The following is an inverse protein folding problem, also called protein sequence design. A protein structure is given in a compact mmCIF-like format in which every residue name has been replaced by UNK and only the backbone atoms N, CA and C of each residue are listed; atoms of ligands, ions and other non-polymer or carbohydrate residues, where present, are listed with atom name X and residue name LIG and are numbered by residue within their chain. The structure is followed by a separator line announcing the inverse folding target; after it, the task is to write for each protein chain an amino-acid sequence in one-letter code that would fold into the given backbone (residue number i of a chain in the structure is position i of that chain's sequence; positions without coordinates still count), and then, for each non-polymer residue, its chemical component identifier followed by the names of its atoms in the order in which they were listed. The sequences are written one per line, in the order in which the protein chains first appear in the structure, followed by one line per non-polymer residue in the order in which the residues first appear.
data_IF_416743149261
#
_entry.id   IF_416743149261
#
_cell.length_a   1.000
_cell.length_b   1.000
_cell.length_c   1.000
_cell.angle_alpha   90.00
_cell.angle_beta   90.00
_cell.angle_gamma   90.00
#
_symmetry.space_group_name_H-M   'P 1'
#
loop_
_entity.id
_entity.type
_entity.pdbx_description
1 polymer ?
#
# COMPACT_ATOMS: atom_id res chain seq x y z
N UNK A 1 -53.74 5.45 -15.81
CA UNK A 1 -52.69 6.24 -16.31
C UNK A 1 -51.94 5.97 -15.23
N UNK A 2 -51.08 4.81 -15.30
CA UNK A 2 -49.95 4.73 -13.66
C UNK A 2 -48.89 5.55 -13.55
N UNK A 3 -48.87 6.34 -12.93
CA UNK A 3 -47.45 7.06 -12.55
C UNK A 3 -46.67 6.25 -12.10
N UNK A 4 -45.36 5.99 -13.03
CA UNK A 4 -44.20 5.15 -12.56
C UNK A 4 -43.39 5.78 -11.91
N UNK A 5 -43.17 5.81 -10.40
CA UNK A 5 -42.45 6.50 -9.66
C UNK A 5 -41.02 6.16 -9.42
N UNK A 6 -40.42 6.63 -10.22
CA UNK A 6 -38.79 6.38 -9.94
C UNK A 6 -37.90 6.32 -9.27
N UNK A 7 -37.21 5.38 -9.32
CA UNK A 7 -36.57 4.61 -7.49
C UNK A 7 -35.75 5.49 -7.03
N UNK A 8 -36.27 6.39 -5.80
CA UNK A 8 -35.44 7.15 -5.09
C UNK A 8 -34.30 6.81 -4.51
N UNK A 9 -33.10 7.78 -5.47
CA UNK A 9 -31.59 7.10 -4.52
C UNK A 9 -31.61 7.49 -3.65
N UNK A 10 -31.28 6.01 -2.98
CA UNK A 10 -30.45 5.79 -1.46
C UNK A 10 -29.55 6.28 -1.14
N UNK A 11 -29.92 7.18 -0.16
CA UNK A 11 -28.96 8.24 0.23
C UNK A 11 -28.02 7.67 1.44
N UNK A 12 -26.45 7.54 1.07
CA UNK A 12 -25.48 6.75 0.98
C UNK A 12 -25.33 7.33 2.42
N UNK A 13 -24.89 6.85 3.21
CA UNK A 13 -24.01 7.20 4.80
C UNK A 13 -23.08 8.05 4.09
N UNK A 14 -22.66 8.99 4.81
CA UNK A 14 -21.92 10.22 4.77
C UNK A 14 -20.05 9.22 4.45
N UNK A 15 -19.69 8.41 5.49
CA UNK A 15 -18.16 7.40 4.94
C UNK A 15 -18.59 6.58 3.44
N UNK A 16 -19.58 5.89 3.27
CA UNK A 16 -19.84 5.38 2.21
C UNK A 16 -19.67 6.26 0.65
N UNK A 17 -19.85 7.38 0.89
CA UNK A 17 -19.95 8.39 -0.02
C UNK A 17 -18.83 8.91 -0.23
N UNK A 18 -18.17 9.03 0.61
CA UNK A 18 -16.09 9.52 1.01
C UNK A 18 -16.05 8.55 0.40
N UNK A 19 -16.23 7.33 0.35
CA UNK A 19 -15.61 5.91 -0.03
C UNK A 19 -15.64 5.25 -1.92
N UNK A 20 -16.80 6.27 -2.04
CA UNK A 20 -17.48 5.58 -3.25
C UNK A 20 -16.65 6.72 -4.27
N UNK A 21 -16.46 8.34 -3.71
CA UNK A 21 -15.38 9.01 -4.10
C UNK A 21 -13.92 8.79 -4.45
N UNK A 22 -13.42 8.13 -3.66
CA UNK A 22 -12.22 7.83 -3.37
C UNK A 22 -12.25 6.96 -4.24
N UNK A 23 -12.79 5.60 -4.68
CA UNK A 23 -12.75 4.47 -5.29
C UNK A 23 -12.89 4.95 -6.84
N UNK A 24 -13.75 6.02 -7.08
CA UNK A 24 -13.32 6.53 -8.53
C UNK A 24 -12.22 7.30 -8.83
N UNK A 25 -11.72 8.06 -7.86
CA UNK A 25 -10.47 8.97 -7.91
C UNK A 25 -9.11 8.21 -8.44
N UNK A 26 -9.54 7.19 -7.23
CA UNK A 26 -8.29 5.76 -7.39
C UNK A 26 -8.12 5.37 -8.79
N UNK A 27 -9.52 4.89 -9.18
CA UNK A 27 -9.44 4.67 -10.99
C UNK A 27 -8.96 5.27 -11.94
N UNK A 28 -9.33 6.80 -12.14
CA UNK A 28 -9.36 7.36 -12.92
C UNK A 28 -7.77 8.24 -13.14
N UNK A 29 -7.17 8.27 -11.66
CA UNK A 29 -5.81 8.69 -11.44
C UNK A 29 -4.92 7.23 -11.76
N UNK A 30 -5.07 6.32 -11.96
CA UNK A 30 -4.11 4.94 -12.51
C UNK A 30 -4.64 4.76 -13.85
N UNK A 31 -5.58 5.39 -14.82
CA UNK A 31 -6.07 5.18 -15.81
C UNK A 31 -5.03 6.32 -16.83
N UNK A 32 -4.99 7.65 -15.71
CA UNK A 32 -4.75 8.72 -17.17
C UNK A 32 -4.05 9.84 -16.06
N UNK A 33 -2.82 10.48 -16.27
CA UNK A 33 -1.86 11.30 -15.66
C UNK A 33 -2.87 12.75 -14.80
N UNK A 34 -1.84 12.70 -13.40
CA UNK A 34 -2.42 13.62 -12.84
C UNK A 34 -3.26 14.92 -13.22
N UNK A 35 -1.75 15.46 -14.65
CA UNK A 35 -2.43 17.01 -14.86
C UNK A 35 -3.81 16.64 -15.70
N UNK A 36 -4.38 15.78 -16.38
CA UNK A 36 -5.53 15.46 -17.35
C UNK A 36 -6.93 14.85 -16.68
N UNK A 37 -6.75 14.73 -14.95
CA UNK A 37 -7.78 14.53 -14.10
C UNK A 37 -8.61 15.52 -13.40
N UNK A 38 -9.48 15.96 -13.78
CA UNK A 38 -10.25 17.26 -12.88
C UNK A 38 -11.00 16.58 -11.62
N UNK A 39 -11.22 17.23 -10.56
CA UNK A 39 -12.17 16.82 -9.85
C UNK A 39 -14.08 17.16 -10.29
N UNK A 40 -13.96 17.68 -11.59
CA UNK A 40 -14.97 17.29 -12.36
C UNK A 40 -15.05 15.86 -12.77
N UNK A 41 -14.36 15.13 -13.48
CA UNK A 41 -14.63 14.11 -13.98
C UNK A 41 -14.22 12.92 -12.71
N UNK A 42 -13.83 13.16 -11.76
CA UNK A 42 -14.06 12.39 -10.69
C UNK A 42 -15.90 12.42 -9.97
N UNK A 43 -16.02 13.88 -9.94
CA UNK A 43 -17.79 14.01 -9.37
C UNK A 43 -18.60 13.24 -10.44
N UNK A 44 -17.90 13.41 -12.10
CA UNK A 44 -18.78 12.76 -13.02
C UNK A 44 -19.15 11.01 -12.98
N UNK A 45 -17.89 10.79 -12.57
CA UNK A 45 -18.17 9.30 -12.50
C UNK A 45 -18.30 9.06 -10.92
N UNK A 46 -18.38 9.43 -10.16
CA UNK A 46 -19.24 8.74 -8.67
C UNK A 46 -20.22 9.30 -9.01
N UNK A 47 -21.27 9.70 -9.76
CA UNK A 47 -22.46 10.28 -9.94
C UNK A 47 -22.98 11.53 -8.76
N UNK A 48 -21.94 11.94 -8.10
CA UNK A 48 -22.05 13.49 -7.58
C UNK A 48 -21.94 14.74 -8.22
N UNK A 49 -22.08 15.89 -7.42
CA UNK A 49 -21.76 17.17 -7.73
C UNK A 49 -20.35 17.67 -7.48
N UNK A 50 -19.83 18.41 -8.27
CA UNK A 50 -18.39 18.58 -7.97
C UNK A 50 -18.10 19.16 -6.54
N UNK A 51 -19.20 20.24 -5.89
CA UNK A 51 -19.07 20.67 -4.67
C UNK A 51 -18.73 19.58 -3.74
N UNK A 52 -19.22 18.60 -3.93
CA UNK A 52 -19.46 17.33 -2.86
C UNK A 52 -18.16 16.49 -2.65
N UNK A 53 -17.27 16.67 -4.23
CA UNK A 53 -15.57 16.02 -4.22
C UNK A 53 -14.73 17.46 -3.02
N UNK A 54 -14.79 18.24 -3.51
CA UNK A 54 -13.97 19.52 -2.85
C UNK A 54 -14.75 19.28 -1.24
N UNK A 55 -15.84 19.09 -1.08
CA UNK A 55 -16.36 19.17 0.26
C UNK A 55 -15.60 18.17 1.31
N UNK A 56 -15.76 16.97 0.68
CA UNK A 56 -14.76 15.46 1.19
C UNK A 56 -13.17 15.68 1.04
N UNK A 57 -12.99 16.10 0.14
CA UNK A 57 -11.58 16.00 0.31
C UNK A 57 -10.21 17.15 0.09
N UNK A 58 -11.25 18.71 -0.29
CA UNK A 58 -10.59 19.73 -0.49
C UNK A 58 -10.49 20.17 -1.77
N UNK A 59 -8.86 20.05 -2.40
CA UNK A 59 -8.37 20.32 -3.53
C UNK A 59 -8.19 19.11 -4.70
N UNK A 60 -7.94 19.18 -5.67
CA UNK A 60 -7.45 18.29 -6.31
C UNK A 60 -6.38 17.18 -6.02
N UNK A 61 -4.99 18.56 -5.60
CA UNK A 61 -3.94 17.80 -5.00
C UNK A 61 -4.36 16.67 -3.35
N UNK A 62 -4.85 17.21 -2.65
CA UNK A 62 -5.07 16.31 -1.71
C UNK A 62 -5.83 14.95 -1.95
N UNK A 63 -7.26 15.43 -2.87
CA UNK A 63 -7.83 14.08 -3.26
C UNK A 63 -6.82 12.83 -3.93
N UNK A 64 -5.91 13.33 -4.79
CA UNK A 64 -4.99 12.52 -5.35
C UNK A 64 -3.75 11.58 -3.92
N UNK A 65 -3.30 13.17 -3.23
CA UNK A 65 -2.93 12.30 -2.03
C UNK A 65 -3.31 11.12 -1.10
N UNK A 66 -4.48 11.35 -1.20
CA UNK A 66 -5.09 10.21 -0.45
C UNK A 66 -5.38 9.56 -1.27
N UNK A 67 -5.71 9.38 -2.80
CA UNK A 67 -5.45 7.98 -3.20
C UNK A 67 -4.01 7.49 -3.34
N UNK A 68 -2.81 7.88 -3.46
CA UNK A 68 -1.73 7.70 -3.08
C UNK A 68 -1.38 6.70 -1.77
N UNK A 69 -1.53 7.39 -0.66
CA UNK A 69 -1.94 7.03 0.33
C UNK A 69 -2.78 5.15 0.56
N UNK A 70 -3.88 5.21 -0.36
CA UNK A 70 -4.96 4.27 -0.57
C UNK A 70 -3.99 3.09 -1.26
N UNK A 71 -3.08 3.70 -2.05
CA UNK A 71 -2.69 2.89 -3.42
C UNK A 71 -1.35 1.91 -2.65
N UNK A 72 -0.58 2.80 -1.62
CA UNK A 72 1.11 2.15 -1.21
C UNK A 72 0.58 1.87 0.67
N UNK A 73 -0.62 2.10 1.18
CA UNK A 73 -0.50 1.65 2.29
C UNK A 73 -1.10 0.08 2.28
N UNK A 74 -1.14 -0.56 3.28
CA UNK A 74 -1.25 -1.66 3.78
C UNK A 74 -2.30 -1.65 4.40
N UNK A 75 -3.43 -2.25 4.34
CA UNK A 75 -4.74 -1.87 5.26
C UNK A 75 -4.77 -2.95 6.40
N UNK A 76 -4.88 -2.35 7.34
CA UNK A 76 -5.06 -3.02 8.60
C UNK A 76 -5.62 -4.58 8.81
N UNK A 77 -7.02 -4.62 7.97
CA UNK A 77 -7.78 -5.88 7.69
C UNK A 77 -6.63 -7.08 6.96
N UNK A 78 -5.52 -7.04 6.69
CA UNK A 78 -4.88 -7.64 5.89
C UNK A 78 -4.38 -8.57 6.82
N UNK A 79 -3.72 -8.10 7.72
CA UNK A 79 -3.23 -8.48 9.00
C UNK A 79 -3.96 -9.12 9.81
N UNK A 80 -5.64 -9.05 9.90
CA UNK A 80 -6.51 -9.82 10.83
C UNK A 80 -6.60 -10.98 9.47
N UNK A 81 -6.62 -11.36 8.62
CA UNK A 81 -6.68 -12.19 7.48
C UNK A 81 -5.70 -13.10 7.76
N UNK A 82 -4.63 -12.95 8.08
CA UNK A 82 -3.55 -13.62 8.00
C UNK A 82 -3.26 -15.31 8.81
N UNK A 83 -3.10 -16.33 8.21
CA UNK A 83 -3.54 -17.42 8.55
C UNK A 83 -2.94 -17.61 10.34
N UNK A 84 -3.38 -17.71 11.15
CA UNK A 84 -2.45 -18.62 12.60
C UNK A 84 -1.74 -19.87 11.57
N UNK A 85 -0.62 -19.41 12.22
CA UNK A 85 0.85 -20.62 11.40
C UNK A 85 1.86 -19.77 11.95
N UNK A 86 2.83 -21.09 11.21
CA UNK A 86 4.16 -20.89 11.57
C UNK A 86 4.86 -19.76 10.86
N UNK A 87 5.93 -19.12 11.02
CA UNK A 87 6.47 -18.25 10.24
C UNK A 87 6.15 -18.16 8.86
N UNK A 88 7.30 -19.47 8.10
CA UNK A 88 6.90 -19.82 6.43
C UNK A 88 5.06 -19.83 6.26
N UNK A 89 4.41 -20.17 6.37
CA UNK A 89 2.61 -19.75 6.11
C UNK A 89 2.46 -18.39 6.12
N UNK A 90 2.42 -17.55 7.33
CA UNK A 90 2.85 -16.22 6.87
C UNK A 90 3.29 -15.40 6.36
N UNK A 91 4.40 -15.42 5.93
CA UNK A 91 5.09 -14.93 4.96
C UNK A 91 4.55 -15.57 3.67
N UNK A 92 4.54 -16.38 3.46
CA UNK A 92 3.84 -16.99 1.97
C UNK A 92 2.50 -16.19 1.82
N UNK A 93 1.68 -16.35 2.97
CA UNK A 93 0.31 -15.86 2.40
C UNK A 93 0.19 -14.12 2.04
N UNK A 94 1.70 -13.35 3.13
CA UNK A 94 1.62 -11.98 2.99
C UNK A 94 2.03 -11.83 2.14
N UNK A 95 3.02 -12.67 0.86
CA UNK A 95 3.65 -12.58 -0.47
C UNK A 95 2.34 -12.53 -1.39
N UNK A 96 1.81 -13.77 -1.20
CA UNK A 96 0.49 -13.84 -2.22
C UNK A 96 -0.20 -12.80 -2.28
N UNK A 97 -0.72 -12.19 -0.87
CA UNK A 97 -1.66 -11.17 -0.83
C UNK A 97 -1.20 -9.75 -1.41
N UNK A 98 -0.08 -9.53 -0.91
CA UNK A 98 0.78 -8.12 -1.67
C UNK A 98 0.44 -8.71 -3.67
N UNK A 99 1.19 -9.64 -3.90
CA UNK A 99 1.28 -9.87 -5.36
C UNK A 99 -0.52 -9.96 -5.71
N UNK A 100 -1.35 -10.32 -5.48
CA UNK A 100 -2.68 -10.61 -5.48
C UNK A 100 -3.16 -8.48 -5.66
N UNK A 101 -2.72 -7.86 -4.76
CA UNK A 101 -2.92 -6.60 -4.33
C UNK A 101 -2.44 -5.69 -6.08
N UNK A 102 -1.16 -5.73 -5.77
CA UNK A 102 -1.03 -5.08 -6.76
C UNK A 102 -1.00 -5.52 -8.37
N UNK A 103 -1.23 -6.50 -8.58
CA UNK A 103 -1.69 -7.43 -9.81
C UNK A 103 -2.95 -6.74 -10.56
N UNK A 104 -3.96 -6.50 -9.19
CA UNK A 104 -5.18 -6.29 -9.35
C UNK A 104 -5.36 -4.82 -9.66
N UNK A 105 -4.31 -4.14 -9.19
CA UNK A 105 -4.30 -2.71 -9.37
C UNK A 105 -3.18 -1.92 -9.84
N UNK A 106 -2.51 -3.22 -10.40
CA UNK A 106 -1.58 -2.53 -11.42
C UNK A 106 -1.29 -1.24 -11.90
N UNK A 107 -2.25 -0.94 -12.83
CA UNK A 107 -2.03 0.38 -13.30
C UNK A 107 -2.05 2.04 -12.38
N UNK A 108 -2.83 1.50 -11.15
CA UNK A 108 -2.87 2.65 -10.24
C UNK A 108 -1.98 2.47 -9.18
N UNK A 109 -1.52 1.22 -8.85
CA UNK A 109 -0.59 1.01 -8.56
C UNK A 109 1.32 1.46 -9.13
N UNK A 110 1.10 0.96 -10.00
CA UNK A 110 2.51 1.42 -10.88
C UNK A 110 2.66 2.96 -10.91
N UNK A 111 1.30 3.15 -11.06
CA UNK A 111 1.33 5.32 -10.99
C UNK A 111 1.66 6.06 -9.47
N UNK A 112 0.92 5.00 -8.74
CA UNK A 112 1.63 5.86 -7.14
C UNK A 112 2.98 5.62 -7.16
N UNK A 113 3.56 4.27 -7.13
CA UNK A 113 5.06 4.19 -6.68
C UNK A 113 5.86 4.77 -7.94
N UNK A 114 6.15 4.98 -9.00
CA UNK A 114 6.65 5.26 -9.91
C UNK A 114 6.54 7.04 -9.75
N UNK A 115 5.49 7.80 -8.85
CA UNK A 115 5.53 8.87 -8.70
C UNK A 115 6.52 10.01 -7.96
N UNK A 116 7.25 8.86 -7.43
CA UNK A 116 8.86 9.06 -6.38
C UNK A 116 9.42 9.61 -7.50
N UNK A 117 9.62 9.81 -8.68
CA UNK A 117 10.97 10.18 -9.51
C UNK A 117 10.40 11.12 -10.03
N UNK A 118 8.59 11.69 -10.00
CA UNK A 118 8.36 12.74 -11.64
C UNK A 118 8.20 13.89 -10.71
N UNK A 119 9.00 14.27 -9.82
CA UNK A 119 9.06 15.89 -9.91
C UNK A 119 9.37 16.52 -8.66
N UNK A 120 9.50 15.94 -7.73
CA UNK A 120 10.05 16.39 -6.40
C UNK A 120 8.60 17.43 -5.52
N UNK A 121 7.38 16.38 -5.52
CA UNK A 121 6.47 17.11 -5.08
C UNK A 121 6.32 16.51 -3.69
N UNK A 122 6.93 17.46 -2.23
CA UNK A 122 7.27 17.38 -0.91
C UNK A 122 6.13 16.19 -0.36
N UNK A 123 4.52 16.79 -1.06
CA UNK A 123 3.81 16.10 0.12
C UNK A 123 3.48 14.47 -0.66
N UNK A 124 4.09 14.26 -1.71
CA UNK A 124 3.85 12.87 -2.69
C UNK A 124 4.83 11.94 -1.63
N UNK A 125 6.36 12.78 -1.46
CA UNK A 125 7.45 12.06 -0.67
C UNK A 125 7.10 11.65 0.65
N UNK A 126 6.29 12.69 1.26
CA UNK A 126 6.20 12.41 2.62
C UNK A 126 4.71 11.32 2.81
N UNK A 127 3.92 11.71 1.88
CA UNK A 127 3.07 10.36 1.99
C UNK A 127 3.36 8.82 1.60
N UNK A 128 4.45 8.89 0.46
CA UNK A 128 5.38 7.43 0.28
C UNK A 128 6.49 7.33 1.87
N UNK A 129 6.86 7.89 2.00
CA UNK A 129 7.47 8.04 3.48
C UNK A 129 6.34 7.50 4.68
N UNK A 130 5.86 7.74 4.98
CA UNK A 130 4.89 7.44 5.88
C UNK A 130 4.34 6.16 5.58
N UNK A 131 3.64 6.05 4.19
CA UNK A 131 3.46 4.52 4.05
C UNK A 131 4.73 3.45 3.78
N UNK A 132 5.84 3.64 3.98
CA UNK A 132 6.86 3.04 4.33
C UNK A 132 7.13 2.59 5.65
N UNK A 133 6.88 3.44 6.44
CA UNK A 133 6.95 2.99 7.82
C UNK A 133 5.72 2.62 8.34
N UNK A 134 4.63 2.72 7.49
CA UNK A 134 3.44 1.55 8.36
C UNK A 134 3.26 0.11 7.37
N UNK A 135 4.04 0.06 6.38
CA UNK A 135 4.56 -1.09 5.57
C UNK A 135 5.41 -1.70 6.72
N UNK A 136 6.36 -1.25 7.21
CA UNK A 136 6.98 -1.96 7.63
C UNK A 136 6.96 -2.27 9.19
N UNK A 137 6.14 -1.65 9.99
CA UNK A 137 5.01 -1.98 11.32
C UNK A 137 4.31 -3.26 11.06
N UNK A 138 3.42 -3.12 10.34
CA UNK A 138 2.84 -4.27 9.71
C UNK A 138 3.03 -5.45 9.09
N UNK A 139 4.81 -5.38 8.63
CA UNK A 139 5.35 -6.49 8.55
C UNK A 139 6.07 -7.00 9.63
N UNK A 140 6.45 -5.95 10.09
CA UNK A 140 7.11 -6.72 11.87
C UNK A 140 6.06 -7.50 12.76
N UNK A 141 4.83 -7.32 12.52
CA UNK A 141 3.70 -7.89 13.06
C UNK A 141 3.32 -9.06 12.36
N UNK A 142 3.48 -9.16 11.20
CA UNK A 142 3.45 -9.82 10.48
C UNK A 142 4.08 -11.37 10.54
N UNK A 143 5.59 -11.01 10.47
CA UNK A 143 6.84 -11.84 11.01
C UNK A 143 6.80 -11.96 12.78
N UNK A 144 5.91 -11.39 13.15
CA UNK A 144 5.70 -11.97 14.79
C UNK A 144 7.24 -11.36 15.66
N UNK A 145 7.67 -9.99 14.98
CA UNK A 145 8.58 -9.36 15.71
C UNK A 145 8.47 -8.14 15.67
N UNK A 146 7.19 -7.63 16.57
CA UNK A 146 6.73 -6.17 16.65
C UNK A 146 7.40 -5.87 17.97
N UNK A 147 7.53 -6.55 19.45
CA UNK A 147 8.14 -6.46 20.54
C UNK A 147 9.39 -6.24 20.35
N UNK A 148 10.27 -7.48 19.37
CA UNK A 148 11.36 -6.87 19.69
C UNK A 148 12.04 -5.88 18.81
N UNK A 149 11.26 -5.52 17.91
CA UNK A 149 11.73 -4.48 16.82
C UNK A 149 11.14 -2.86 17.78
N UNK A 150 11.14 -2.82 19.02
CA UNK A 150 10.63 -1.20 19.62
C UNK A 150 11.94 -1.33 20.58
N UNK A 151 12.92 -1.94 20.64
CA UNK A 151 14.57 -2.17 21.10
C UNK A 151 15.70 -1.87 20.27
N UNK A 152 15.11 -2.12 19.04
CA UNK A 152 16.08 -2.90 17.84
C UNK A 152 15.35 -2.14 16.47
N UNK A 153 15.79 -0.40 16.06
CA UNK A 153 16.01 0.34 14.90
C UNK A 153 16.19 -0.43 13.80
N UNK A 154 17.47 -1.29 13.73
CA UNK A 154 17.92 -2.32 12.91
C UNK A 154 16.71 -2.98 12.38
N UNK A 155 16.04 -4.09 12.76
CA UNK A 155 15.45 -4.80 12.33
C UNK A 155 13.98 -3.67 11.45
N UNK A 156 13.29 -2.72 11.69
CA UNK A 156 12.80 -1.48 11.10
C UNK A 156 13.51 -1.24 9.62
N UNK A 157 14.13 -0.87 9.79
CA UNK A 157 15.71 -0.96 8.66
C UNK A 157 15.95 -1.87 7.91
N UNK A 158 16.10 -3.34 8.03
CA UNK A 158 15.65 -4.37 7.19
C UNK A 158 14.35 -4.44 6.73
N UNK A 159 13.40 -4.51 7.17
CA UNK A 159 12.23 -4.74 7.02
C UNK A 159 11.74 -3.50 5.77
N UNK A 160 12.24 -2.32 5.67
CA UNK A 160 11.92 -1.14 4.91
C UNK A 160 12.82 -1.62 3.67
N UNK A 161 13.77 -2.38 4.15
CA UNK A 161 14.90 -2.56 2.48
C UNK A 161 13.79 -3.64 1.69
N UNK A 162 13.47 -4.70 2.62
CA UNK A 162 12.49 -5.60 1.87
C UNK A 162 11.32 -4.79 1.28
N UNK A 163 10.46 -4.28 1.77
CA UNK A 163 9.71 -3.64 1.02
C UNK A 163 9.79 -2.73 0.22
N UNK A 164 11.54 -2.40 -0.18
CA UNK A 164 12.00 -1.69 -1.37
C UNK A 164 12.21 -3.17 -2.58
N UNK A 165 12.77 -4.01 -1.76
CA UNK A 165 12.72 -5.00 -2.81
C UNK A 165 11.40 -5.39 -3.67
N UNK A 166 10.08 -5.57 -2.56
CA UNK A 166 9.02 -5.96 -3.26
C UNK A 166 8.45 -5.16 -4.17
N UNK A 167 8.96 -3.82 -4.16
CA UNK A 167 8.47 -2.62 -4.72
C UNK A 167 9.34 -2.50 -6.18
N UNK A 168 10.52 -2.91 -6.35
CA UNK A 168 11.52 -3.00 -7.20
C UNK A 168 11.10 -4.04 -8.13
N UNK A 169 10.86 -5.65 -7.18
CA UNK A 169 10.52 -6.63 -8.10
C UNK A 169 9.00 -7.14 -8.33
N UNK A 170 8.06 -6.21 -7.93
CA UNK A 170 6.69 -5.87 -8.55
C UNK A 170 6.78 -5.04 -10.19
N UNK A 171 7.59 -3.87 -10.17
CA UNK A 171 7.51 -3.70 -11.05
C UNK A 171 8.42 -4.30 -12.38
N UNK A 172 9.30 -4.90 -11.60
CA UNK A 172 10.00 -6.09 -13.20
C UNK A 172 9.09 -6.92 -13.52
N UNK A 173 8.02 -7.50 -12.65
CA UNK A 173 7.20 -8.46 -13.61
C UNK A 173 6.07 -7.60 -13.90
N UNK A 174 5.50 -6.13 -13.42
CA UNK A 174 4.07 -6.13 -14.09
C UNK A 174 4.52 -4.62 -14.94
N UNK A 175 5.60 -4.07 -15.01
CA UNK A 175 6.28 -3.51 -16.31
C UNK A 175 7.00 -3.52 -16.83
N UNK A 176 8.00 -4.46 -16.39
CA UNK A 176 8.80 -4.82 -17.60
C UNK A 176 8.87 -6.28 -18.21
N UNK A 177 7.62 -7.48 -17.57
CA UNK A 177 7.62 -8.30 -17.72
C UNK A 177 8.61 -9.58 -17.79
N UNK A 178 10.03 -8.72 -16.70
CA UNK A 178 10.97 -9.44 -16.73
C UNK A 178 11.24 -10.77 -15.83
N UNK A 179 9.92 -10.31 -14.96
CA UNK A 179 9.80 -11.62 -14.07
C UNK A 179 8.38 -12.23 -14.01
N UNK A 180 8.10 -12.99 -14.10
CA UNK A 180 7.02 -13.96 -13.42
C UNK A 180 6.11 -14.07 -12.40
N UNK A 181 4.87 -13.98 -12.20
CA UNK A 181 4.36 -13.77 -10.37
C UNK A 181 5.05 -14.62 -9.76
N UNK A 182 5.45 -16.12 -10.30
CA UNK A 182 5.91 -16.89 -9.18
C UNK A 182 7.48 -16.90 -9.36
N UNK A 183 8.24 -16.43 -9.70
CA UNK A 183 9.61 -16.14 -9.57
C UNK A 183 9.65 -15.05 -8.54
N UNK A 184 8.70 -13.98 -8.48
CA UNK A 184 8.77 -13.03 -7.60
C UNK A 184 8.23 -13.36 -6.38
N UNK A 185 7.27 -14.12 -6.08
CA UNK A 185 7.01 -15.14 -4.80
C UNK A 185 7.58 -15.60 -4.46
N UNK A 186 8.65 -16.40 -4.96
CA UNK A 186 9.64 -17.56 -4.61
C UNK A 186 10.89 -15.95 -4.10
N UNK A 187 11.47 -15.15 -4.92
CA UNK A 187 12.11 -14.16 -4.45
C UNK A 187 11.77 -13.44 -3.17
N UNK A 188 10.45 -13.13 -2.62
CA UNK A 188 10.22 -12.35 -2.03
C UNK A 188 9.85 -13.36 -0.73
N UNK A 189 9.28 -14.78 -0.43
CA UNK A 189 9.12 -15.64 0.26
C UNK A 189 10.96 -15.97 1.03
N UNK A 190 11.28 -16.16 -0.07
CA UNK A 190 12.96 -17.09 0.28
C UNK A 190 13.73 -15.71 1.16
N UNK A 191 13.83 -14.59 0.55
CA UNK A 191 14.15 -13.47 0.89
C UNK A 191 13.86 -12.89 2.50
N UNK A 192 12.49 -13.01 2.51
CA UNK A 192 12.00 -12.64 4.21
C UNK A 192 12.32 -13.55 4.81
N UNK A 193 12.36 -14.98 4.09
CA UNK A 193 12.44 -15.91 5.91
C UNK A 193 13.93 -15.84 6.04
N UNK A 194 14.85 -15.60 5.51
CA UNK A 194 16.65 -15.56 5.18
C UNK A 194 17.00 -14.09 6.33
N UNK A 195 16.26 -13.75 5.88
CA UNK A 195 16.74 -11.91 6.62
C UNK A 195 15.67 -12.30 8.06
N UNK A 196 14.52 -13.53 8.34
CA UNK A 196 13.74 -13.22 9.95
C UNK A 196 14.69 -14.50 10.27
N UNK A 197 14.71 -15.65 10.02
CA UNK A 197 15.21 -17.01 10.41
C UNK A 197 17.32 -16.56 10.49
N UNK A 198 17.74 -15.96 10.14
CA UNK A 198 19.31 -15.69 9.69
C UNK A 198 19.69 -14.40 10.11
N UNK A 199 18.94 -13.06 9.14
CA UNK A 199 19.97 -12.16 9.52
C UNK A 199 20.00 -11.22 10.46
N UNK A 200 18.40 -11.22 11.23
CA UNK A 200 17.81 -10.88 12.16
C UNK A 200 18.57 -11.12 13.97
N UNK A 201 18.66 -12.56 14.17
CA UNK A 201 19.16 -13.15 15.27
C UNK A 201 20.64 -12.71 15.34
N UNK A 202 21.54 -12.67 14.18
CA UNK A 202 23.38 -12.45 14.23
C UNK A 202 23.12 -10.67 14.60
N UNK A 203 22.06 -10.20 14.07
CA UNK A 203 22.36 -8.57 14.31
C UNK A 203 21.86 -7.93 15.70
N UNK A 204 21.15 -8.80 16.63
CA UNK A 204 20.28 -8.73 17.71
C UNK A 204 21.65 -9.25 18.83
N UNK A 205 21.83 -10.37 18.28
CA UNK A 205 23.21 -11.16 19.18
C UNK A 205 24.43 -10.30 19.13
N UNK A 206 24.96 -9.29 18.06
CA UNK A 206 25.98 -8.57 18.00
C UNK A 206 25.85 -7.17 18.48
N UNK A 207 25.12 -6.94 18.87
CA UNK A 207 24.06 -5.98 19.92
C UNK A 207 24.47 -6.28 20.81
N UNK A 208 24.12 -7.00 21.76
CA UNK A 208 23.65 -7.43 22.81
C UNK A 208 25.52 -7.49 23.23
N UNK A 209 26.13 -8.13 22.85
CA UNK A 209 27.53 -8.54 22.65
C UNK A 209 28.85 -6.84 22.54
N UNK A 210 27.92 -5.92 22.43
CA UNK A 210 28.50 -4.53 22.11
C UNK A 210 28.11 -3.73 23.46
N UNK A 211 26.89 -3.70 23.98
CA UNK A 211 26.39 -3.26 25.15
C UNK A 211 27.07 -3.93 26.38
N UNK A 212 27.23 -5.17 26.34
CA UNK A 212 27.39 -6.09 27.26
C UNK A 212 28.86 -4.89 27.90
N UNK A 213 29.41 -4.61 27.49
CA UNK A 213 31.17 -4.72 27.40
C UNK A 213 31.41 -2.95 27.91
N UNK A 214 30.49 -2.13 28.16
CA UNK A 214 30.84 -0.79 29.36
C UNK A 214 30.00 -1.31 30.76
#
# INVERSE_FOLDING_TARGET
MSVETAPRRRRLEPDARRGQILACAVRLFGERPYADVSTTDVAREAGVARGLVNHYFGTKKDLYLEVVRVMVTIPEVALERLPKGDLRTRVDASVSWFLDVVSRHSTSWLAAVTARGMGGDADVERVLAEAEEVAADRMLVAVGLADEAEDHEELRGMVRAYCGLATSTAREWLQRGALTRAQVHLLLTTTLLTIVEQVIPQVIAGDDARHGRD
#
